data_IF_386821691684
#
_entry.id   IF_386821691684
#
_cell.length_a   1.000
_cell.length_b   1.000
_cell.length_c   1.000
_cell.angle_alpha   90.00
_cell.angle_beta   90.00
_cell.angle_gamma   90.00
#
_symmetry.space_group_name_H-M   'P 1'
#
loop_
_entity.id
_entity.type
_entity.pdbx_description
1 polymer ?
#
# COMPACT_ATOMS: atom_id res chain seq x y z
N UNK A 1 -13.68 7.36 24.67
CA UNK A 1 -13.68 5.90 25.48
C UNK A 1 -15.33 5.64 25.20
N UNK A 2 -15.37 4.27 24.65
CA UNK A 2 -17.00 3.88 24.56
C UNK A 2 -17.01 2.62 25.79
N UNK A 3 -16.61 2.79 27.11
CA UNK A 3 -16.88 1.86 27.73
C UNK A 3 -16.51 2.77 28.77
N UNK A 4 -16.42 3.88 29.26
CA UNK A 4 -15.86 4.84 30.25
C UNK A 4 -16.90 5.27 31.34
N UNK A 5 -17.83 4.89 31.37
CA UNK A 5 -18.94 4.30 32.61
C UNK A 5 -18.92 3.26 32.73
N UNK A 6 -18.91 2.93 34.51
CA UNK A 6 -18.66 2.07 35.68
C UNK A 6 -20.46 1.02 35.10
N UNK A 7 -21.38 1.75 34.68
CA UNK A 7 -22.10 0.77 34.17
C UNK A 7 -22.41 0.33 32.44
N UNK A 8 -22.07 -1.46 32.28
CA UNK A 8 -22.14 -1.93 31.70
C UNK A 8 -23.13 -1.73 30.64
N UNK A 9 -24.28 -0.97 30.41
CA UNK A 9 -25.34 -0.68 30.16
C UNK A 9 -25.79 0.12 29.61
N UNK A 10 -24.40 1.41 29.80
CA UNK A 10 -24.25 2.96 29.23
C UNK A 10 -23.10 2.61 27.90
N UNK A 11 -22.55 1.56 27.60
CA UNK A 11 -21.44 1.28 27.11
C UNK A 11 -21.95 1.77 25.65
N UNK A 12 -20.75 2.66 24.75
CA UNK A 12 -21.42 2.62 23.53
C UNK A 12 -21.28 1.63 22.42
N UNK A 13 -21.64 0.50 22.51
CA UNK A 13 -21.80 -0.86 22.09
C UNK A 13 -21.81 -0.72 20.22
N UNK A 14 -23.00 0.42 20.03
CA UNK A 14 -23.14 0.85 18.63
C UNK A 14 -22.16 1.61 17.80
N UNK A 15 -21.34 2.50 18.50
CA UNK A 15 -20.00 3.13 18.07
C UNK A 15 -18.69 2.16 17.85
N UNK A 16 -18.75 1.01 18.81
CA UNK A 16 -17.83 -0.24 18.80
C UNK A 16 -17.98 -1.25 17.50
N UNK A 17 -19.48 -1.18 17.34
CA UNK A 17 -19.50 -2.30 16.13
C UNK A 17 -19.38 -1.41 15.11
N UNK A 18 -20.00 -0.40 14.94
CA UNK A 18 -19.56 0.80 13.30
C UNK A 18 -18.12 0.64 13.36
N UNK A 19 -17.62 0.86 14.31
CA UNK A 19 -15.85 0.84 14.05
C UNK A 19 -15.82 -0.62 13.63
N UNK A 20 -15.65 -1.27 13.98
CA UNK A 20 -15.42 -3.20 14.14
C UNK A 20 -15.59 -3.54 12.61
N UNK A 21 -17.06 -2.82 11.69
CA UNK A 21 -17.63 -3.14 9.97
C UNK A 21 -16.73 -2.25 8.94
N UNK A 22 -16.28 -1.26 9.85
CA UNK A 22 -14.95 -0.78 8.84
C UNK A 22 -13.83 -1.61 8.86
N UNK A 23 -13.41 -1.93 9.67
CA UNK A 23 -12.37 -2.68 9.69
C UNK A 23 -12.25 -4.26 9.18
N UNK A 24 -13.37 -4.98 9.38
CA UNK A 24 -13.92 -6.40 9.27
C UNK A 24 -14.03 -6.48 7.82
N UNK A 25 -14.20 -7.53 6.93
CA UNK A 25 -14.94 -7.84 5.63
C UNK A 25 -16.24 -7.61 6.00
N UNK A 26 -16.78 -7.58 4.92
CA UNK A 26 -18.74 -7.47 4.83
C UNK A 26 -19.17 -8.60 5.52
N UNK A 27 -18.26 -9.91 5.04
CA UNK A 27 -18.88 -11.19 5.22
C UNK A 27 -18.74 -11.50 6.73
N UNK A 28 -18.07 -10.79 7.90
CA UNK A 28 -18.22 -10.72 9.07
C UNK A 28 -19.38 -10.82 9.65
N UNK A 29 -20.23 -11.61 10.40
CA UNK A 29 -21.24 -11.11 11.42
C UNK A 29 -20.64 -10.50 12.47
N UNK A 30 -20.18 -9.27 12.37
CA UNK A 30 -20.05 -8.37 13.63
C UNK A 30 -21.21 -8.02 14.57
N UNK A 31 -22.43 -8.30 13.98
CA UNK A 31 -23.28 -7.42 15.05
C UNK A 31 -23.96 -8.95 15.66
N UNK A 32 -24.30 -10.03 14.91
CA UNK A 32 -24.56 -11.08 16.18
C UNK A 32 -23.11 -11.53 17.11
N UNK A 33 -22.27 -11.67 16.52
CA UNK A 33 -21.09 -11.49 17.48
C UNK A 33 -21.32 -10.99 18.65
N UNK A 34 -21.41 -9.52 18.43
CA UNK A 34 -21.74 -8.44 19.24
C UNK A 34 -22.84 -8.85 20.66
N UNK A 35 -23.73 -9.25 20.04
CA UNK A 35 -24.69 -9.56 21.00
C UNK A 35 -24.98 -10.55 21.89
N UNK A 36 -23.98 -11.61 21.64
CA UNK A 36 -23.55 -12.98 22.11
C UNK A 36 -22.53 -12.40 23.14
N UNK A 37 -21.39 -12.10 22.54
CA UNK A 37 -20.59 -11.17 23.65
C UNK A 37 -21.77 -10.28 24.82
N UNK A 38 -21.72 -9.42 24.31
CA UNK A 38 -23.35 -8.38 25.35
C UNK A 38 -23.77 -9.69 26.19
N UNK A 39 -23.92 -10.77 25.69
CA UNK A 39 -25.13 -11.66 26.71
C UNK A 39 -24.00 -12.36 27.75
N UNK A 40 -22.84 -12.64 27.14
CA UNK A 40 -22.01 -12.91 28.44
C UNK A 40 -21.48 -12.16 29.41
N UNK A 41 -21.33 -10.95 28.84
CA UNK A 41 -20.99 -9.83 29.59
C UNK A 41 -22.21 -9.58 31.06
N UNK A 42 -23.08 -9.69 30.89
CA UNK A 42 -23.98 -10.02 32.12
C UNK A 42 -24.13 -10.88 33.20
N UNK A 43 -23.16 -11.73 33.12
CA UNK A 43 -22.33 -12.50 33.99
C UNK A 43 -21.71 -11.98 35.53
N UNK A 44 -21.58 -13.10 36.18
CA UNK A 44 -20.67 -12.29 37.28
C UNK A 44 -19.50 -12.02 37.31
N UNK A 45 -19.28 -10.72 36.24
CA UNK A 45 -17.72 -10.14 36.20
C UNK A 45 -17.66 -8.82 36.54
N UNK A 46 -16.15 -8.81 36.79
CA UNK A 46 -16.74 -7.45 37.91
C UNK A 46 -16.01 -6.56 36.66
N UNK A 47 -15.86 -5.01 36.73
CA UNK A 47 -15.80 -4.47 35.36
C UNK A 47 -14.75 -4.53 34.77
N UNK A 48 -13.69 -4.67 35.25
CA UNK A 48 -12.50 -5.03 34.79
C UNK A 48 -12.58 -6.39 34.12
N UNK A 49 -12.71 -7.18 34.33
CA UNK A 49 -12.78 -8.68 33.66
C UNK A 49 -13.87 -8.07 32.49
N UNK A 50 -15.21 -7.63 32.52
CA UNK A 50 -16.07 -7.03 31.35
C UNK A 50 -15.57 -6.59 30.17
N UNK A 51 -14.76 -6.10 30.96
CA UNK A 51 -13.52 -4.46 29.68
C UNK A 51 -12.65 -5.65 28.70
N UNK A 52 -12.29 -6.35 29.45
CA UNK A 52 -11.31 -7.34 29.37
C UNK A 52 -11.76 -8.68 28.07
N UNK A 53 -13.17 -9.06 28.45
CA UNK A 53 -13.99 -9.86 27.79
C UNK A 53 -13.86 -9.52 26.46
N UNK A 54 -14.49 -7.99 26.15
CA UNK A 54 -14.99 -7.84 25.54
C UNK A 54 -13.72 -7.30 24.38
N UNK A 55 -12.34 -6.78 24.73
CA UNK A 55 -11.51 -7.15 23.72
C UNK A 55 -10.94 -8.42 23.59
N UNK A 56 -11.40 -9.35 24.25
CA UNK A 56 -10.81 -10.54 23.96
C UNK A 56 -12.02 -11.46 23.09
N UNK A 57 -13.20 -11.19 22.83
CA UNK A 57 -14.15 -11.82 22.17
C UNK A 57 -14.01 -10.73 20.56
N UNK A 58 -13.72 -9.35 20.54
CA UNK A 58 -13.04 -8.47 19.49
C UNK A 58 -12.01 -9.30 19.00
N UNK A 59 -10.71 -9.62 19.31
CA UNK A 59 -9.64 -10.25 19.33
C UNK A 59 -9.93 -11.42 18.24
N UNK A 60 -10.78 -12.35 19.10
CA UNK A 60 -11.04 -14.06 18.25
C UNK A 60 -11.50 -13.26 16.91
N UNK A 61 -12.31 -12.30 16.86
CA UNK A 61 -13.52 -12.44 15.79
C UNK A 61 -12.23 -11.78 14.73
N UNK A 62 -11.67 -10.78 14.83
CA UNK A 62 -10.22 -10.46 13.93
C UNK A 62 -9.26 -11.59 13.52
N UNK A 63 -8.81 -12.92 14.25
CA UNK A 63 -8.29 -13.48 14.07
C UNK A 63 -9.00 -14.69 13.17
N UNK A 64 -10.66 -14.61 13.58
CA UNK A 64 -11.21 -15.73 12.46
C UNK A 64 -11.53 -15.19 10.54
N UNK A 65 -11.35 -13.85 11.34
CA UNK A 65 -11.80 -13.18 9.54
C UNK A 65 -10.28 -13.53 8.99
N UNK A 66 -9.29 -13.34 9.55
CA UNK A 66 -7.74 -13.28 9.37
C UNK A 66 -7.51 -14.87 8.82
N UNK A 67 -7.99 -15.73 9.56
CA UNK A 67 -7.64 -17.25 9.47
C UNK A 67 -8.65 -17.37 8.06
N UNK A 68 -9.88 -16.93 8.20
CA UNK A 68 -10.36 -16.65 6.59
C UNK A 68 -10.01 -16.19 5.61
N UNK A 69 -9.28 -15.66 5.85
CA UNK A 69 -8.96 -14.35 4.49
C UNK A 69 -7.60 -15.32 4.14
N UNK A 70 -6.45 -16.41 4.87
CA UNK A 70 -5.56 -17.23 4.29
C UNK A 70 -6.18 -18.17 3.78
N UNK A 71 -7.56 -18.42 4.43
CA UNK A 71 -8.16 -19.83 3.93
C UNK A 71 -8.22 -20.08 2.11
N UNK A 72 -8.66 -18.20 2.05
CA UNK A 72 -9.22 -18.09 0.70
C UNK A 72 -8.03 -17.43 -0.41
N UNK A 73 -7.04 -16.78 0.20
CA UNK A 73 -5.94 -17.30 -0.68
C UNK A 73 -5.20 -18.43 -0.81
N UNK A 74 -4.67 -19.55 0.16
CA UNK A 74 -4.60 -20.49 0.18
C UNK A 74 -3.38 -21.23 0.20
N UNK A 75 -2.36 -20.34 -0.43
CA UNK A 75 -1.03 -19.66 -0.58
C UNK A 75 -0.50 -19.21 0.17
N UNK A 76 0.32 -19.68 1.73
CA UNK A 76 1.05 -18.92 2.54
C UNK A 76 1.68 -17.82 2.02
N UNK A 77 3.01 -18.07 0.79
CA UNK A 77 3.31 -17.47 0.39
C UNK A 77 3.10 -15.91 0.11
N UNK A 78 1.54 -16.16 -0.28
CA UNK A 78 1.41 -15.07 -0.92
C UNK A 78 0.65 -13.88 -0.22
N UNK A 79 -0.10 -14.63 1.00
CA UNK A 79 -0.43 -13.71 1.77
C UNK A 79 0.65 -12.95 2.80
N UNK A 80 2.20 -13.83 2.63
CA UNK A 80 3.08 -12.90 3.87
C UNK A 80 3.81 -11.68 2.57
N UNK A 81 3.62 -11.90 1.38
CA UNK A 81 3.85 -10.99 0.54
C UNK A 81 2.89 -9.47 0.27
N UNK A 82 1.92 -10.34 0.12
CA UNK A 82 0.61 -9.22 0.61
C UNK A 82 0.61 -8.20 2.15
N UNK A 83 0.90 -9.33 2.70
CA UNK A 83 1.62 -8.29 4.19
C UNK A 83 2.56 -7.25 4.41
N UNK A 84 3.88 -8.01 3.59
CA UNK A 84 5.15 -7.09 3.00
C UNK A 84 4.82 -5.55 2.89
N UNK A 85 3.80 -5.76 0.98
CA UNK A 85 3.28 -4.99 0.38
C UNK A 85 2.54 -3.74 1.08
N UNK A 86 1.39 -4.20 2.18
CA UNK A 86 0.80 -3.63 2.21
C UNK A 86 1.76 -2.40 3.55
N UNK A 87 2.69 -3.48 4.59
CA UNK A 87 3.22 -2.92 5.60
C UNK A 87 4.29 -1.27 5.36
N UNK A 88 5.76 -2.24 4.27
CA UNK A 88 5.72 -0.93 3.35
C UNK A 88 5.32 0.19 2.73
N UNK A 89 3.82 0.52 2.26
CA UNK A 89 3.02 0.96 1.80
C UNK A 89 2.37 1.75 2.67
N UNK A 90 2.14 1.49 3.59
CA UNK A 90 1.85 1.90 5.15
C UNK A 90 2.71 2.77 5.99
N UNK A 91 4.25 2.46 5.73
CA UNK A 91 5.45 2.93 6.20
C UNK A 91 5.68 3.81 5.39
N UNK A 92 5.42 3.83 4.48
CA UNK A 92 6.52 4.91 3.30
C UNK A 92 5.36 6.51 3.32
N UNK A 93 3.85 5.98 3.52
CA UNK A 93 3.11 7.32 3.45
C UNK A 93 3.30 8.00 4.80
N UNK A 94 3.38 7.04 6.00
CA UNK A 94 3.37 7.71 7.11
C UNK A 94 4.90 7.84 7.08
N UNK A 95 5.79 7.98 6.76
CA UNK A 95 7.13 8.35 6.98
C UNK A 95 6.96 9.51 6.19
N UNK A 96 6.66 10.05 4.87
CA UNK A 96 6.58 11.21 3.90
C UNK A 96 5.87 12.10 5.07
N UNK A 97 4.62 11.96 5.59
CA UNK A 97 3.55 13.06 6.32
C UNK A 97 4.78 13.15 7.40
N UNK A 98 5.54 11.96 8.22
CA UNK A 98 6.37 12.58 9.16
C UNK A 98 7.86 13.50 8.76
N UNK A 99 8.56 13.53 7.84
CA UNK A 99 9.66 14.42 7.64
C UNK A 99 8.85 15.36 6.76
N UNK A 100 7.63 16.25 6.73
CA UNK A 100 7.36 17.25 6.47
C UNK A 100 6.66 17.75 7.82
N UNK A 101 5.97 17.10 8.68
CA UNK A 101 5.81 17.60 10.03
C UNK A 101 7.29 17.71 10.97
N UNK A 102 7.79 17.16 10.69
CA UNK A 102 9.29 17.76 11.53
C UNK A 102 10.18 18.81 11.03
N UNK A 103 9.88 18.97 9.46
CA UNK A 103 9.97 19.79 8.68
C UNK A 103 9.20 21.57 9.61
N UNK A 104 7.70 21.33 9.49
CA UNK A 104 6.93 22.07 10.37
C UNK A 104 7.80 22.51 11.69
N UNK A 105 7.84 21.77 12.24
CA UNK A 105 7.65 21.61 14.09
C UNK A 105 9.74 22.30 13.74
N UNK A 106 10.51 22.03 13.21
CA UNK A 106 12.09 22.72 13.26
C UNK A 106 11.89 24.28 12.79
N UNK A 107 10.77 24.67 11.57
CA UNK A 107 10.55 26.15 11.04
C UNK A 107 9.62 26.56 12.90
N UNK A 108 8.95 26.36 13.56
CA UNK A 108 8.44 26.76 14.19
C UNK A 108 8.60 26.84 15.81
N UNK A 109 9.69 25.82 15.93
CA UNK A 109 10.25 25.87 17.51
C UNK A 109 10.90 27.03 17.95
N UNK A 110 11.49 27.71 17.14
CA UNK A 110 11.96 28.88 17.64
C UNK A 110 11.28 30.28 18.32
N UNK A 111 10.07 29.94 17.87
CA UNK A 111 9.06 31.20 19.08
C UNK A 111 8.93 30.18 20.13
N UNK A 112 8.62 29.12 20.56
CA UNK A 112 9.05 28.39 21.89
C UNK A 112 10.66 29.04 23.06
N UNK A 113 11.39 29.75 22.34
CA UNK A 113 12.10 30.01 23.12
C UNK A 113 11.82 31.48 23.96
N UNK A 114 10.93 31.94 23.65
CA UNK A 114 10.58 33.29 24.24
C UNK A 114 9.69 32.31 25.50
N UNK A 115 9.32 31.43 25.76
CA UNK A 115 9.22 30.76 27.30
C UNK A 115 9.56 30.46 27.93
N UNK A 116 10.92 30.75 27.68
CA UNK A 116 12.25 30.60 28.89
C UNK A 116 12.67 28.67 28.58
N UNK A 117 11.46 28.11 27.97
CA UNK A 117 12.15 26.77 27.77
C UNK A 117 12.95 26.53 27.07
N UNK A 118 14.14 25.75 26.98
CA UNK A 118 15.02 24.96 26.03
C UNK A 118 14.69 24.56 24.84
N UNK A 119 14.44 25.24 23.31
CA UNK A 119 13.79 24.60 22.34
C UNK A 119 14.37 23.78 22.11
N UNK A 120 15.07 23.14 21.96
CA UNK A 120 15.68 21.79 21.78
C UNK A 120 15.38 20.48 22.62
N UNK A 121 15.15 21.17 23.85
CA UNK A 121 14.49 20.01 24.73
C UNK A 121 13.19 19.99 24.48
N UNK A 122 12.19 20.72 23.91
CA UNK A 122 10.75 21.04 23.41
C UNK A 122 10.64 20.37 21.73
N UNK A 123 12.09 20.38 21.29
CA UNK A 123 11.49 19.88 19.61
C UNK A 123 12.17 18.34 19.94
N UNK A 124 12.86 17.71 20.31
CA UNK A 124 13.01 16.79 20.94
C UNK A 124 11.60 16.35 21.43
N UNK A 125 11.34 16.69 22.11
CA UNK A 125 9.90 16.08 23.32
C UNK A 125 8.89 15.71 22.29
N UNK A 126 8.80 17.00 21.12
CA UNK A 126 7.64 17.03 20.11
C UNK A 126 7.75 15.91 19.48
N UNK A 127 8.96 15.95 18.69
CA UNK A 127 9.88 14.94 17.59
C UNK A 127 9.58 13.22 17.99
N UNK A 128 9.36 13.22 19.20
CA UNK A 128 8.88 12.39 19.69
C UNK A 128 8.09 11.29 20.13
N UNK A 129 7.06 12.57 20.28
CA UNK A 129 5.40 12.54 20.72
C UNK A 129 5.19 12.27 18.83
N UNK A 130 5.71 12.94 17.82
CA UNK A 130 5.13 12.93 16.59
C UNK A 130 5.61 11.82 15.97
N UNK A 131 6.67 11.17 16.06
CA UNK A 131 6.89 9.46 16.47
C UNK A 131 6.12 8.67 16.24
N UNK A 132 5.75 8.48 17.32
CA UNK A 132 5.08 7.48 18.56
C UNK A 132 3.74 7.29 17.82
N UNK A 133 3.04 9.26 17.09
CA UNK A 133 1.86 8.67 16.56
C UNK A 133 2.02 8.28 15.07
N UNK A 134 3.06 8.64 14.96
CA UNK A 134 2.87 8.22 13.06
C UNK A 134 3.57 6.33 13.03
N UNK A 135 3.59 5.92 14.02
CA UNK A 135 4.00 4.19 14.50
C UNK A 135 2.86 3.96 14.57
N UNK A 136 1.82 4.78 15.55
CA UNK A 136 0.37 4.37 15.43
C UNK A 136 -0.48 4.35 14.29
N UNK A 137 -0.40 5.29 13.55
CA UNK A 137 -0.76 5.65 12.07
C UNK A 137 -0.63 4.27 11.12
N UNK A 138 1.12 3.73 11.41
CA UNK A 138 1.00 2.96 10.17
C UNK A 138 0.28 1.31 10.74
N UNK A 139 0.33 1.19 12.20
CA UNK A 139 -0.48 0.03 12.94
C UNK A 139 -2.25 0.01 12.16
N UNK A 140 -2.71 1.41 12.34
CA UNK A 140 -3.65 1.48 12.31
C UNK A 140 -4.04 1.59 10.70
N UNK A 141 -3.54 1.98 10.17
CA UNK A 141 -3.54 2.05 8.68
C UNK A 141 -3.39 0.40 7.73
N UNK A 142 -2.00 -0.52 8.36
CA UNK A 142 -1.60 -2.14 8.09
C UNK A 142 -3.60 -2.56 8.07
N UNK A 143 -3.85 -2.58 9.37
CA UNK A 143 -5.17 -3.03 10.14
C UNK A 143 -6.30 -3.00 9.29
N UNK A 144 -6.75 -1.82 8.93
CA UNK A 144 -7.70 -1.14 8.30
C UNK A 144 -7.39 -1.60 6.31
N UNK A 145 -6.32 -1.77 6.05
CA UNK A 145 -5.98 -2.18 4.81
C UNK A 145 -6.11 -3.97 4.82
N UNK A 146 -5.28 -4.45 5.80
CA UNK A 146 -5.21 -6.25 5.76
C UNK A 146 -6.60 -6.75 5.04
N UNK A 147 -7.83 -6.52 5.27
CA UNK A 147 -8.82 -7.26 5.11
C UNK A 147 -9.82 -6.37 3.95
N UNK A 148 -9.47 -5.63 3.09
CA UNK A 148 -10.16 -5.12 1.78
C UNK A 148 -9.20 -5.12 0.77
N UNK A 149 -8.00 -5.88 0.53
CA UNK A 149 -7.40 -6.44 -0.16
C UNK A 149 -8.44 -7.43 -1.08
N UNK A 150 -8.48 -6.89 -2.06
CA UNK A 150 -9.41 -7.97 -3.59
C UNK A 150 -8.26 -8.96 -3.90
N UNK A 151 -8.37 -10.44 -3.15
CA UNK A 151 -7.36 -11.34 -4.09
C UNK A 151 -7.68 -11.96 -5.87
N UNK A 152 -7.28 -10.84 -6.55
CA UNK A 152 -7.53 -11.32 -7.62
C UNK A 152 -6.43 -12.50 -8.04
N UNK A 153 -7.06 -13.36 -8.08
CA UNK A 153 -6.21 -14.67 -7.90
C UNK A 153 -5.40 -15.08 -9.88
N UNK A 154 -6.15 -14.82 -10.70
CA UNK A 154 -6.21 -14.75 -12.19
C UNK A 154 -5.37 -13.82 -12.42
N UNK A 155 -4.76 -12.68 -11.70
CA UNK A 155 -3.55 -12.03 -11.57
C UNK A 155 -2.21 -12.15 -11.32
N UNK A 156 -2.65 -12.59 -10.24
CA UNK A 156 -0.90 -13.05 -9.03
C UNK A 156 -0.72 -14.30 -10.21
N UNK A 157 -1.52 -15.59 -10.93
CA UNK A 157 -0.86 -16.31 -11.69
C UNK A 157 -0.29 -16.23 -12.89
N UNK A 158 -0.84 -14.89 -13.25
CA UNK A 158 -0.52 -14.37 -14.89
C UNK A 158 1.04 -13.46 -14.36
N UNK A 159 1.46 -13.10 -13.65
CA UNK A 159 2.32 -12.13 -12.62
C UNK A 159 3.43 -13.05 -12.91
N UNK A 160 3.27 -13.86 -11.91
CA UNK A 160 4.17 -15.12 -11.17
C UNK A 160 4.59 -15.59 -12.59
N UNK A 161 3.85 -16.51 -13.46
CA UNK A 161 4.42 -17.14 -14.90
C UNK A 161 5.10 -16.10 -15.64
N UNK A 162 4.75 -14.79 -15.81
CA UNK A 162 5.33 -13.54 -16.39
C UNK A 162 7.43 -13.75 -16.10
N UNK A 163 6.91 -13.66 -14.65
CA UNK A 163 8.59 -13.28 -13.89
C UNK A 163 9.42 -14.60 -14.19
N UNK A 164 8.52 -16.33 -13.90
CA UNK A 164 9.22 -16.98 -14.32
C UNK A 164 9.68 -17.55 -15.72
N UNK A 165 8.78 -16.53 -16.67
CA UNK A 165 9.09 -16.46 -18.11
C UNK A 165 10.65 -15.46 -18.60
N UNK A 166 10.68 -14.28 -17.68
CA UNK A 166 11.17 -13.73 -17.82
C UNK A 166 12.79 -14.13 -17.15
N UNK A 167 12.60 -14.62 -16.49
CA UNK A 167 13.97 -15.39 -15.63
C UNK A 167 14.99 -16.35 -16.63
N UNK A 168 14.17 -17.22 -17.37
CA UNK A 168 14.72 -18.07 -17.84
C UNK A 168 15.33 -17.54 -19.25
N UNK A 169 15.26 -16.32 -19.86
CA UNK A 169 15.60 -15.57 -21.15
C UNK A 169 17.23 -15.09 -21.18
N UNK A 170 17.66 -15.05 -20.12
CA UNK A 170 19.12 -14.60 -20.13
C UNK A 170 20.23 -15.17 -20.69
N UNK A 171 20.08 -16.42 -20.56
CA UNK A 171 21.20 -17.49 -21.04
C UNK A 171 21.10 -18.16 -22.30
N UNK A 172 21.14 -17.25 -23.67
CA UNK A 172 21.30 -17.43 -24.61
C UNK A 172 21.33 -16.52 -25.67
N UNK A 173 23.56 -16.16 -25.84
CA UNK A 173 23.50 -15.48 -27.08
C UNK A 173 24.61 -14.72 -26.37
N UNK A 174 26.13 -15.88 -26.38
CA UNK A 174 27.46 -15.55 -26.54
C UNK A 174 27.53 -16.78 -27.22
N UNK A 175 28.12 -16.24 -28.56
CA UNK A 175 28.46 -17.47 -29.01
C UNK A 175 28.81 -16.98 -30.94
N UNK A 176 30.00 -16.92 -31.81
CA UNK A 176 30.00 -17.02 -32.98
C UNK A 176 30.44 -15.63 -34.48
N UNK A 177 31.87 -15.68 -34.30
CA UNK A 177 32.10 -13.98 -35.04
C UNK A 177 31.88 -14.36 -36.60
N UNK A 178 32.52 -13.58 -37.43
CA UNK A 178 33.15 -13.37 -38.47
C UNK A 178 32.02 -12.15 -39.66
N UNK A 179 32.35 -11.42 -39.85
CA UNK A 179 32.50 -10.79 -41.99
C UNK A 179 32.08 -11.21 -42.70
N UNK A 180 31.19 -10.97 -43.55
CA UNK A 180 31.90 -10.58 -44.71
C UNK A 180 30.38 -9.58 -45.93
N UNK A 181 30.60 -8.21 -46.11
CA UNK A 181 30.21 -7.88 -47.54
C UNK A 181 28.66 -8.28 -48.00
N UNK A 182 27.86 -7.13 -48.59
CA UNK A 182 28.07 -6.39 -49.71
C UNK A 182 27.05 -6.69 -50.60
N UNK A 183 25.53 -5.93 -51.09
CA UNK A 183 24.99 -5.45 -52.25
C UNK A 183 24.28 -7.00 -52.49
N UNK A 184 23.50 -6.68 -53.02
CA UNK A 184 22.48 -6.25 -54.18
C UNK A 184 20.94 -5.95 -53.68
N UNK A 185 20.68 -4.69 -54.49
CA UNK A 185 19.44 -4.28 -55.47
C UNK A 185 17.87 -4.48 -54.41
N UNK A 186 16.91 -3.57 -54.94
CA UNK A 186 16.05 -2.54 -54.77
C UNK A 186 14.82 -3.73 -55.12
N UNK A 187 13.43 -3.24 -54.58
CA UNK A 187 12.22 -2.86 -54.98
C UNK A 187 11.46 -4.39 -54.56
N UNK A 188 9.99 -4.03 -53.95
CA UNK A 188 9.37 -2.72 -54.07
C UNK A 188 7.72 -3.48 -53.48
N UNK A 189 6.72 -2.73 -52.65
CA UNK A 189 5.67 -2.27 -51.98
C UNK A 189 5.47 -3.19 -51.20
N UNK A 190 5.33 -2.66 -50.05
CA UNK A 190 4.25 -3.04 -48.99
C UNK A 190 3.15 -2.02 -47.80
N UNK A 191 2.79 -1.50 -48.28
CA UNK A 191 2.21 -0.22 -47.65
C UNK A 191 1.38 -0.94 -46.43
N UNK A 192 1.26 0.01 -45.60
CA UNK A 192 0.37 1.16 -44.74
C UNK A 192 0.73 1.75 -43.25
N UNK A 193 0.19 2.68 -43.46
CA UNK A 193 0.14 3.86 -42.46
C UNK A 193 -1.19 2.85 -41.49
N UNK A 194 -0.33 3.11 -40.22
CA UNK A 194 -1.13 3.44 -38.93
C UNK A 194 -0.62 4.19 -37.92
N UNK A 195 -0.88 5.55 -37.49
CA UNK A 195 -0.91 6.16 -36.70
C UNK A 195 -0.79 6.27 -34.96
N UNK A 196 0.16 6.41 -34.48
CA UNK A 196 0.04 5.73 -33.05
C UNK A 196 0.23 6.86 -32.19
N UNK A 197 -0.82 8.02 -31.71
CA UNK A 197 -0.19 8.68 -30.55
C UNK A 197 0.40 8.27 -29.05
N UNK A 198 1.61 8.93 -29.55
CA UNK A 198 2.69 8.81 -28.20
C UNK A 198 3.87 9.50 -28.57
N UNK A 199 4.45 10.20 -27.53
CA UNK A 199 5.30 11.28 -27.65
C UNK A 199 6.20 10.43 -27.22
N UNK A 200 6.96 9.63 -28.11
CA UNK A 200 8.46 8.97 -28.19
C UNK A 200 9.40 10.75 -28.98
N UNK A 201 10.54 10.86 -28.33
CA UNK A 201 11.28 12.28 -28.40
C UNK A 201 11.89 11.92 -29.46
N UNK A 202 11.43 12.65 -30.84
CA UNK A 202 12.06 11.95 -31.92
C UNK A 202 13.62 12.68 -31.95
N UNK A 203 14.51 11.88 -31.90
CA UNK A 203 15.50 12.05 -32.07
C UNK A 203 16.76 12.88 -33.53
N UNK A 204 17.26 13.99 -32.77
CA UNK A 204 17.83 14.80 -34.10
C UNK A 204 18.50 14.32 -35.18
N UNK A 205 18.56 13.37 -35.08
CA UNK A 205 19.35 12.48 -36.31
C UNK A 205 18.54 11.29 -37.03
N UNK A 206 16.94 11.38 -35.83
CA UNK A 206 16.09 10.05 -37.00
C UNK A 206 15.60 10.82 -38.36
N UNK A 207 14.96 10.04 -39.19
CA UNK A 207 13.95 10.08 -40.33
C UNK A 207 12.77 10.94 -39.79
N UNK A 208 12.65 12.13 -40.58
CA UNK A 208 11.79 13.09 -40.53
C UNK A 208 11.14 13.00 -40.24
N UNK A 209 9.35 12.63 -39.74
CA UNK A 209 7.94 12.51 -39.52
C UNK A 209 7.21 12.82 -41.13
N UNK A 210 7.77 14.37 -41.43
CA UNK A 210 7.21 14.95 -43.13
C UNK A 210 7.54 13.81 -44.01
N UNK A 211 8.18 12.50 -44.22
CA UNK A 211 8.18 12.09 -45.38
C UNK A 211 8.96 12.40 -46.49
N UNK A 212 9.86 13.62 -45.99
CA UNK A 212 10.97 13.62 -46.98
C UNK A 212 12.15 13.16 -47.04
N UNK A 213 12.25 12.67 -45.75
CA UNK A 213 13.42 11.20 -46.20
C UNK A 213 14.33 12.15 -45.76
N UNK A 214 14.79 13.20 -45.76
CA UNK A 214 15.82 13.84 -44.75
C UNK A 214 15.81 13.75 -43.00
N UNK A 215 16.99 13.67 -42.25
CA UNK A 215 17.21 13.71 -40.90
C UNK A 215 16.23 14.93 -40.33
N UNK A 216 16.16 14.78 -38.97
CA UNK A 216 15.18 15.82 -38.24
C UNK A 216 15.33 16.75 -38.36
N UNK A 217 16.97 17.30 -37.73
CA UNK A 217 17.41 18.26 -37.77
C UNK A 217 17.67 19.00 -38.85
N UNK A 218 17.76 18.61 -39.96
CA UNK A 218 18.02 18.91 -41.67
C UNK A 218 16.16 19.49 -42.34
N UNK A 219 15.09 19.27 -41.49
CA UNK A 219 14.33 19.68 -41.80
C UNK A 219 13.04 20.68 -40.97
N UNK A 220 12.77 19.78 -39.89
CA UNK A 220 12.18 20.28 -38.68
C UNK A 220 12.92 20.69 -37.28
N UNK A 221 14.31 20.08 -37.09
CA UNK A 221 14.63 20.72 -36.45
C UNK A 221 15.06 21.65 -35.98
N UNK A 222 15.01 22.89 -36.38
CA UNK A 222 15.30 24.14 -36.11
C UNK A 222 15.37 24.56 -34.75
#
# INVERSE_FOLDING_TARGET
>A
FHTASDSPSEWDLKTIEQSLKTMLPPTADVHGRLSVCKTELEGKLDLAERRTHLIECMMVWVRDSYDALEKQIGEPSILTEVEKVIFLRAMDDAWINHLENIGHLRHGIGLQGYGQRDPLVEYKKQAFRMFNEMQYQVNRQVAHMIFRVQFNREHFEREHLQQSASSSSTTSNLSGGAMAQAANDRADVGARHATSNGSEKIGRNDPCFCGSGKKYKKCHGA
#
